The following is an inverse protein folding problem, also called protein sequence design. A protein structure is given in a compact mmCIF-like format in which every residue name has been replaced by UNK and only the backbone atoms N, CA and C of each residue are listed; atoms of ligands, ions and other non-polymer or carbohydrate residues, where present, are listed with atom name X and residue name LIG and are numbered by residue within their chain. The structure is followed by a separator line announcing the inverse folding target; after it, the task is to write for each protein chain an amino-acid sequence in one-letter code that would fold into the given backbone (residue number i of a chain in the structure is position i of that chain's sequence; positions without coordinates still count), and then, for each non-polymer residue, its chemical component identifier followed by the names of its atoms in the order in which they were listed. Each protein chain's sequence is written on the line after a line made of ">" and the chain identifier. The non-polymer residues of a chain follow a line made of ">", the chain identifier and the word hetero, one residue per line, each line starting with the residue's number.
data_IF_179619853687
#
_entry.id   IF_179619853687
#
_cell.length_a   1.000
_cell.length_b   1.000
_cell.length_c   1.000
_cell.angle_alpha   90.00
_cell.angle_beta   90.00
_cell.angle_gamma   90.00
#
_symmetry.space_group_name_H-M   'P 1'
#
loop_
_entity.id
_entity.type
_entity.pdbx_description
1 polymer ?
#
# COMPACT_ATOMS: atom_id res chain seq x y z
N UNK A 1 -12.38 1.42 -15.31
CA UNK A 1 -11.34 0.57 -15.44
C UNK A 1 -10.09 0.90 -16.65
N UNK A 2 -9.12 1.75 -15.74
CA UNK A 2 -8.01 2.56 -16.35
C UNK A 2 -7.12 1.42 -17.57
N UNK A 3 -6.58 2.06 -18.07
CA UNK A 3 -5.66 1.50 -19.10
C UNK A 3 -4.70 0.12 -18.57
N UNK A 4 -5.53 -1.20 -19.48
CA UNK A 4 -4.84 -2.46 -19.10
C UNK A 4 -3.34 -2.07 -19.19
N UNK A 5 -2.79 -2.86 -18.32
CA UNK A 5 -1.32 -2.50 -17.98
C UNK A 5 -0.83 -1.12 -16.90
N UNK A 6 -2.19 -0.03 -16.70
CA UNK A 6 -1.29 0.84 -15.75
C UNK A 6 -2.54 0.80 -14.36
N UNK A 7 -1.51 0.27 -13.45
CA UNK A 7 -2.23 -0.55 -12.29
C UNK A 7 -2.11 0.82 -11.35
N UNK A 8 -1.36 1.63 -11.44
CA UNK A 8 -1.04 3.22 -10.53
C UNK A 8 -1.84 3.35 -9.53
N UNK A 9 -3.03 3.22 -9.66
CA UNK A 9 -4.25 3.82 -8.65
C UNK A 9 -4.77 2.52 -7.87
N UNK A 10 -4.59 1.15 -8.72
CA UNK A 10 -5.50 0.20 -8.20
C UNK A 10 -4.60 -0.80 -7.27
N UNK A 11 -3.32 -0.92 -7.47
CA UNK A 11 -2.39 -2.13 -6.53
C UNK A 11 -1.95 -1.21 -5.64
N UNK A 12 -2.29 -0.16 -5.12
CA UNK A 12 -2.20 0.42 -3.70
C UNK A 12 -3.46 0.36 -2.81
N UNK A 13 -4.50 0.68 -4.09
CA UNK A 13 -6.21 0.13 -3.53
C UNK A 13 -6.58 -0.88 -3.06
N UNK A 14 -5.98 -1.97 -3.59
CA UNK A 14 -6.13 -3.24 -3.52
C UNK A 14 -5.34 -4.25 -2.30
N UNK A 15 -4.28 -2.98 -2.18
CA UNK A 15 -3.17 -3.73 -1.02
C UNK A 15 -4.10 -3.09 0.72
N UNK A 16 -4.63 -1.97 0.15
CA UNK A 16 -5.43 -1.37 1.53
C UNK A 16 -6.27 -2.28 1.55
N UNK A 17 -7.54 -2.68 0.60
CA UNK A 17 -8.49 -3.71 1.25
C UNK A 17 -8.17 -5.04 1.40
N UNK A 18 -7.02 -5.64 0.99
CA UNK A 18 -6.62 -6.85 1.56
C UNK A 18 -5.81 -6.79 2.94
N UNK A 19 -5.15 -5.51 3.55
CA UNK A 19 -5.43 -5.40 4.98
C UNK A 19 -6.24 -5.18 5.56
N UNK A 20 -7.52 -4.60 5.51
CA UNK A 20 -8.99 -4.11 6.25
C UNK A 20 -9.68 -5.78 5.88
N UNK A 21 -9.22 -6.40 4.98
CA UNK A 21 -9.73 -7.78 4.90
C UNK A 21 -9.23 -8.79 5.98
N UNK A 22 -8.17 -9.10 6.11
CA UNK A 22 -6.89 -9.90 6.47
C UNK A 22 -7.35 -9.30 8.01
N UNK A 23 -7.44 -8.04 8.41
CA UNK A 23 -7.11 -7.43 9.86
C UNK A 23 -8.31 -7.16 10.82
N UNK A 24 -9.27 -7.16 9.60
CA UNK A 24 -10.79 -6.67 10.24
C UNK A 24 -11.67 -7.41 9.79
N UNK A 25 -12.00 -7.96 8.71
CA UNK A 25 -13.75 -8.56 8.00
C UNK A 25 -13.23 -9.71 8.43
N UNK A 26 -12.49 -10.56 7.86
CA UNK A 26 -12.36 -11.95 8.88
C UNK A 26 -12.56 -12.41 9.64
N UNK A 27 -12.25 -11.74 10.69
CA UNK A 27 -11.96 -12.26 11.71
C UNK A 27 -13.20 -11.22 12.85
N UNK A 28 -14.14 -11.08 12.03
CA UNK A 28 -15.38 -10.76 12.76
C UNK A 28 -16.52 -10.75 11.94
N UNK A 29 -17.49 -11.19 13.47
CA UNK A 29 -18.84 -11.17 12.59
C UNK A 29 -20.12 -10.05 12.35
N UNK A 30 -20.69 -9.69 11.46
CA UNK A 30 -21.21 -8.64 11.42
C UNK A 30 -22.64 -9.16 11.09
N UNK A 31 -23.54 -8.65 11.79
CA UNK A 31 -25.34 -8.39 11.65
C UNK A 31 -25.76 -8.23 10.46
N UNK A 32 -25.17 -6.95 10.51
CA UNK A 32 -25.92 -6.29 9.03
C UNK A 32 -24.90 -5.34 8.49
N UNK A 33 -25.63 -4.73 7.05
CA UNK A 33 -24.72 -3.34 6.57
C UNK A 33 -24.14 -2.65 7.34
N UNK A 34 -25.01 -2.25 8.42
CA UNK A 34 -24.73 -0.58 9.06
C UNK A 34 -23.08 -0.72 10.05
N UNK A 35 -23.38 -2.17 10.81
CA UNK A 35 -22.26 -2.37 11.81
C UNK A 35 -20.99 -2.46 10.31
N UNK A 36 -21.02 -3.11 9.77
CA UNK A 36 -19.90 -3.41 8.52
C UNK A 36 -19.54 -1.83 7.96
N UNK A 37 -20.58 -1.31 7.82
CA UNK A 37 -20.01 0.16 7.60
C UNK A 37 -19.53 0.71 8.48
N UNK A 38 -19.58 0.98 9.48
CA UNK A 38 -19.10 1.38 10.73
C UNK A 38 -17.55 1.10 11.37
N UNK A 39 -17.88 -0.57 11.20
CA UNK A 39 -16.72 -1.06 11.55
C UNK A 39 -15.68 -0.48 10.52
N UNK A 40 -16.06 -0.87 8.70
CA UNK A 40 -15.20 -0.09 8.30
C UNK A 40 -14.47 1.48 8.09
N UNK A 41 -15.63 2.25 8.36
CA UNK A 41 -15.33 3.25 8.93
C UNK A 41 -13.95 3.65 9.93
N UNK A 42 -14.86 2.95 11.62
CA UNK A 42 -13.43 2.62 12.52
C UNK A 42 -12.40 2.07 11.84
N UNK A 43 -12.40 1.53 11.42
CA UNK A 43 -10.79 1.06 11.01
C UNK A 43 -10.03 1.88 9.76
N UNK A 44 -10.75 2.64 9.10
CA UNK A 44 -9.85 3.63 8.49
C UNK A 44 -9.26 4.64 9.36
N UNK A 45 -9.97 5.08 9.97
CA UNK A 45 -9.95 6.00 11.10
C UNK A 45 -8.56 5.38 11.86
N UNK A 46 -8.60 4.48 12.39
CA UNK A 46 -7.82 3.77 13.46
C UNK A 46 -6.76 3.59 12.01
N UNK A 47 -6.79 3.20 10.81
CA UNK A 47 -5.38 3.16 9.69
C UNK A 47 -4.81 5.04 9.76
N UNK A 48 -5.42 5.56 9.61
CA UNK A 48 -5.35 6.85 9.36
C UNK A 48 -4.25 7.21 10.42
N UNK A 49 -4.96 6.83 11.55
CA UNK A 49 -4.88 8.32 12.90
C UNK A 49 -3.91 7.66 13.85
N UNK A 50 -3.89 6.12 13.47
CA UNK A 50 -3.42 5.05 14.70
C UNK A 50 -2.68 4.17 14.52
N UNK A 51 -2.40 3.67 13.09
CA UNK A 51 -1.17 2.98 12.83
C UNK A 51 0.12 3.30 12.61
N UNK A 52 0.42 3.39 13.45
CA UNK A 52 2.10 3.84 13.49
C UNK A 52 3.05 2.60 13.14
N UNK A 53 4.18 3.03 11.96
CA UNK A 53 4.57 1.93 11.14
C UNK A 53 5.76 2.81 10.93
N UNK A 54 6.87 1.82 11.52
CA UNK A 54 8.20 1.37 11.90
C UNK A 54 9.47 2.14 10.42
N UNK A 55 8.48 1.47 9.43
CA UNK A 55 8.71 2.31 7.84
C UNK A 55 8.75 3.88 8.05
N UNK A 56 7.61 4.42 8.34
CA UNK A 56 7.02 5.83 8.43
C UNK A 56 8.33 6.17 9.75
N UNK A 57 9.45 6.13 10.48
CA UNK A 57 9.98 6.69 11.91
C UNK A 57 8.70 6.06 12.98
N UNK A 58 7.86 5.52 13.19
CA UNK A 58 6.76 5.28 14.22
C UNK A 58 5.83 6.53 13.92
N UNK A 59 5.68 7.02 12.72
CA UNK A 59 4.35 8.09 12.55
C UNK A 59 3.63 7.36 11.99
N UNK A 60 1.91 8.05 12.12
CA UNK A 60 0.84 7.28 11.32
C UNK A 60 0.66 7.54 10.15
N UNK A 61 -0.12 7.61 9.11
CA UNK A 61 -0.21 7.57 8.31
C UNK A 61 -0.59 9.39 7.62
N UNK A 62 -1.28 9.56 8.35
CA UNK A 62 -1.93 10.96 7.84
C UNK A 62 -0.50 12.24 8.83
N UNK A 63 0.22 11.77 10.08
CA UNK A 63 1.03 12.49 10.29
C UNK A 63 2.18 12.52 9.22
N UNK A 64 2.35 11.18 8.23
CA UNK A 64 3.01 11.22 7.10
C UNK A 64 2.76 12.69 6.34
N UNK A 65 1.74 12.28 5.76
CA UNK A 65 0.93 13.56 5.12
C UNK A 65 0.90 14.92 5.31
N UNK A 66 1.10 14.82 6.63
CA UNK A 66 0.74 16.55 6.90
C UNK A 66 2.33 17.05 7.27
N UNK A 67 3.23 16.04 7.76
CA UNK A 67 4.40 16.52 7.46
C UNK A 67 5.25 16.98 5.80
N UNK A 68 4.41 15.95 4.77
CA UNK A 68 5.12 15.95 3.81
C UNK A 68 4.31 17.21 3.38
N UNK A 69 3.49 18.15 3.35
CA UNK A 69 2.64 18.98 2.69
C UNK A 69 3.28 20.39 3.59
N UNK A 70 3.38 20.17 4.56
CA UNK A 70 4.41 21.24 5.46
C UNK A 70 5.63 21.44 5.09
N UNK A 71 6.33 20.76 4.06
CA UNK A 71 7.93 20.95 4.08
C UNK A 71 8.17 20.93 2.54
N UNK A 72 8.96 21.88 2.39
CA UNK A 72 9.70 22.45 1.08
C UNK A 72 10.27 21.07 0.63
N UNK A 73 10.88 20.24 1.04
CA UNK A 73 11.76 19.15 0.85
C UNK A 73 11.25 17.96 1.55
N UNK A 74 9.84 17.05 1.43
CA UNK A 74 9.70 16.46 2.20
C UNK A 74 10.62 14.68 2.62
N UNK A 75 10.35 14.60 3.52
CA UNK A 75 11.47 12.94 3.85
C UNK A 75 10.72 11.81 3.04
N UNK A 76 11.65 11.22 2.33
CA UNK A 76 11.43 10.48 1.15
C UNK A 76 11.22 8.55 2.02
N UNK A 77 10.06 8.15 1.27
CA UNK A 77 10.77 7.12 2.39
C UNK A 77 10.75 5.74 0.88
N UNK A 78 11.48 5.63 0.56
CA UNK A 78 11.39 4.21 -0.38
C UNK A 78 11.59 2.98 -0.30
N UNK A 79 10.61 2.33 -1.16
CA UNK A 79 10.30 0.78 -1.03
C UNK A 79 11.73 -0.03 -0.78
N UNK A 80 11.79 -0.84 0.43
CA UNK A 80 13.06 -1.44 0.13
C UNK A 80 13.10 -2.19 -1.29
N UNK A 81 14.68 -2.54 -1.66
CA UNK A 81 14.37 -3.38 -2.60
C UNK A 81 14.39 -4.84 -2.91
N UNK A 82 13.08 -5.68 -3.44
CA UNK A 82 13.12 -7.07 -3.04
C UNK A 82 14.13 -7.69 -4.07
N UNK A 83 14.93 -8.63 -3.66
CA UNK A 83 15.93 -9.50 -4.37
C UNK A 83 15.51 -10.36 -5.68
N UNK A 84 14.26 -10.83 -5.58
CA UNK A 84 13.52 -11.90 -6.10
C UNK A 84 13.17 -10.93 -7.65
N UNK A 85 13.01 -9.62 -7.14
CA UNK A 85 12.39 -8.65 -8.27
C UNK A 85 13.54 -8.24 -8.87
N UNK A 86 14.13 -7.87 -8.11
CA UNK A 86 15.82 -7.75 -9.42
C UNK A 86 16.36 -8.97 -9.91
N UNK A 87 16.76 -9.86 -9.61
CA UNK A 87 16.64 -11.03 -10.11
C UNK A 87 15.78 -11.53 -11.45
N UNK A 88 14.61 -11.53 -11.39
CA UNK A 88 13.91 -11.52 -12.14
C UNK A 88 13.97 -10.73 -13.18
N UNK A 89 14.27 -9.22 -12.76
CA UNK A 89 14.56 -8.27 -13.85
C UNK A 89 15.43 -8.06 -14.77
N UNK A 90 16.66 -8.83 -14.57
CA UNK A 90 18.40 -9.48 -14.53
C UNK A 90 18.09 -10.41 -15.91
N UNK A 91 17.26 -11.13 -15.59
CA UNK A 91 16.58 -12.48 -16.47
C UNK A 91 16.26 -12.10 -17.97
N UNK A 92 15.37 -11.13 -17.21
CA UNK A 92 14.42 -10.25 -18.57
C UNK A 92 15.31 -9.31 -19.40
N UNK A 93 16.31 -8.62 -18.79
CA UNK A 93 17.49 -8.21 -19.88
C UNK A 93 18.54 -9.01 -20.39
N UNK A 94 18.72 -10.12 -19.85
CA UNK A 94 19.89 -11.03 -20.68
C UNK A 94 19.08 -11.84 -21.63
N UNK A 95 17.94 -11.89 -21.51
CA UNK A 95 17.08 -12.74 -23.04
C UNK A 95 16.59 -11.43 -23.38
N UNK A 96 16.31 -10.45 -23.57
CA UNK A 96 16.65 -9.18 -24.45
C UNK A 96 17.38 -9.34 -25.19
N UNK A 97 19.14 -9.15 -24.61
CA UNK A 97 20.01 -8.75 -25.26
C UNK A 97 20.12 -10.29 -26.16
N UNK A 98 20.03 -11.34 -25.83
CA UNK A 98 19.85 -12.58 -26.49
C UNK A 98 18.83 -12.65 -27.86
N UNK A 99 18.00 -11.79 -28.00
CA UNK A 99 16.87 -11.65 -28.68
C UNK A 99 17.58 -10.96 -29.60
N UNK A 100 18.10 -9.74 -29.44
CA UNK A 100 18.65 -8.80 -30.94
C UNK A 100 20.18 -8.64 -31.33
N UNK A 101 20.92 -9.59 -30.43
CA UNK A 101 22.46 -10.48 -31.15
C UNK A 101 22.22 -11.19 -32.20
#
# INVERSE_FOLDING_TARGET
>A
MSRVSCCIDNGPTEGLWGIIKSEMYYISDFADENELCQAIAEYIEYYNNGRYQERFSNLAPMEVRKAAINSEFPVKYPIPENKRILAYKAELEAKKKERIA
#
